data_IF_353972730546
#
_entry.id   IF_353972730546
#
_cell.length_a   1.000
_cell.length_b   1.000
_cell.length_c   1.000
_cell.angle_alpha   90.00
_cell.angle_beta   90.00
_cell.angle_gamma   90.00
#
_symmetry.space_group_name_H-M   'P 1'
#
loop_
_entity.id
_entity.type
_entity.pdbx_description
1 polymer ?
#
# COMPACT_ATOMS: atom_id res chain seq x y z
N UNK A 1 11.40 26.53 34.47
CA UNK A 1 11.56 25.67 33.40
C UNK A 1 13.50 26.08 33.64
N UNK A 2 14.34 25.19 34.15
CA UNK A 2 15.45 25.90 34.62
C UNK A 2 16.61 26.05 34.04
N UNK A 3 17.53 26.69 34.15
CA UNK A 3 18.44 27.38 32.84
C UNK A 3 19.56 25.28 32.61
N UNK A 4 19.56 24.82 33.40
CA UNK A 4 19.74 23.20 33.17
C UNK A 4 19.13 22.75 32.54
N UNK A 5 18.14 22.59 32.58
CA UNK A 5 16.96 22.05 31.73
C UNK A 5 17.25 22.08 30.28
N UNK A 6 17.40 23.57 29.78
CA UNK A 6 17.47 24.06 28.57
C UNK A 6 18.95 23.66 27.95
N UNK A 7 19.77 23.64 28.86
CA UNK A 7 21.47 23.05 28.23
C UNK A 7 21.40 21.92 28.06
N UNK A 8 20.91 21.13 28.21
CA UNK A 8 20.27 19.87 28.44
C UNK A 8 19.93 19.50 26.87
N UNK A 9 18.53 20.07 26.90
CA UNK A 9 17.64 19.75 25.61
C UNK A 9 18.49 20.47 24.37
N UNK A 10 19.47 21.66 24.55
CA UNK A 10 20.99 21.49 23.50
C UNK A 10 21.46 20.69 23.33
N UNK A 11 21.77 20.10 24.26
CA UNK A 11 22.61 19.48 24.00
C UNK A 11 22.07 17.84 23.38
N UNK A 12 21.19 17.79 23.83
CA UNK A 12 20.38 16.25 23.21
C UNK A 12 20.10 16.33 21.41
N UNK A 13 19.66 17.56 21.56
CA UNK A 13 19.68 18.28 20.03
C UNK A 13 20.44 17.76 19.36
N UNK A 14 21.78 18.45 19.42
CA UNK A 14 22.99 18.65 18.77
C UNK A 14 23.48 16.84 18.81
N UNK A 15 23.08 15.91 19.65
CA UNK A 15 23.82 14.87 19.32
C UNK A 15 22.60 13.93 18.41
N UNK A 16 21.11 14.58 18.21
CA UNK A 16 20.36 13.49 17.34
C UNK A 16 20.72 14.18 15.90
N UNK A 17 21.20 15.36 15.92
CA UNK A 17 21.61 15.94 14.61
C UNK A 17 22.90 15.00 13.68
N UNK A 18 23.87 14.92 14.57
CA UNK A 18 24.58 13.83 14.09
C UNK A 18 24.04 12.71 13.83
N UNK A 19 23.48 12.19 13.90
CA UNK A 19 22.72 10.91 13.82
C UNK A 19 21.79 10.95 12.71
N UNK A 20 21.00 11.94 12.48
CA UNK A 20 20.05 12.34 11.78
C UNK A 20 20.01 11.21 10.66
N UNK A 21 21.34 11.05 9.53
CA UNK A 21 21.47 10.25 8.17
C UNK A 21 20.81 9.02 8.52
N UNK A 22 22.01 8.36 9.85
CA UNK A 22 21.58 6.76 9.88
C UNK A 22 19.73 6.55 10.56
N UNK A 23 19.74 7.58 11.57
CA UNK A 23 18.04 7.29 11.70
C UNK A 23 16.88 6.92 10.91
N UNK A 24 17.21 8.36 9.80
CA UNK A 24 16.29 8.93 8.79
C UNK A 24 15.49 7.89 7.86
N UNK A 25 15.91 6.31 8.04
CA UNK A 25 15.79 5.49 6.99
C UNK A 25 15.08 4.22 8.08
N UNK A 26 15.12 4.85 9.38
CA UNK A 26 15.29 3.51 10.28
C UNK A 26 14.30 3.51 11.34
N UNK A 27 13.37 2.94 11.13
CA UNK A 27 12.34 2.75 12.18
C UNK A 27 13.16 1.69 12.95
N UNK A 28 12.70 1.75 14.49
CA UNK A 28 14.05 1.06 15.65
C UNK A 28 13.67 -0.21 15.00
N UNK A 29 14.92 -0.79 15.22
CA UNK A 29 15.55 -2.56 14.70
C UNK A 29 15.47 -3.14 13.66
N UNK A 30 14.66 -2.92 12.45
CA UNK A 30 14.47 -3.17 11.56
C UNK A 30 16.12 -3.39 10.72
N UNK A 31 16.18 -4.66 10.70
CA UNK A 31 17.95 -5.04 10.35
C UNK A 31 17.33 -5.28 8.62
N UNK A 32 17.70 -5.05 7.96
CA UNK A 32 17.70 -5.76 5.87
C UNK A 32 18.27 -6.96 6.17
N UNK A 33 19.26 -7.31 7.07
CA UNK A 33 19.85 -9.23 6.69
C UNK A 33 19.18 -9.96 7.62
N UNK A 34 18.25 -9.81 8.55
CA UNK A 34 17.45 -10.73 8.54
C UNK A 34 16.26 -10.91 8.27
N UNK A 35 16.23 -12.17 6.97
CA UNK A 35 14.88 -12.82 6.44
C UNK A 35 14.12 -12.68 7.72
N UNK A 36 12.62 -12.18 7.69
CA UNK A 36 11.69 -12.68 8.16
C UNK A 36 11.18 -14.02 7.73
N UNK A 37 11.82 -14.49 9.04
CA UNK A 37 11.16 -15.98 9.25
C UNK A 37 9.54 -16.44 9.28
N UNK A 38 9.10 -16.69 8.38
CA UNK A 38 7.55 -16.79 9.00
C UNK A 38 7.20 -17.59 8.80
N UNK A 39 6.29 -18.21 10.27
CA UNK A 39 5.97 -19.82 10.44
C UNK A 39 4.21 -19.93 9.90
N UNK A 40 4.15 -19.96 8.91
CA UNK A 40 3.23 -20.47 8.20
C UNK A 40 2.90 -21.81 7.78
N UNK A 41 1.43 -22.23 8.43
CA UNK A 41 1.34 -23.49 8.57
C UNK A 41 1.43 -24.11 7.16
N UNK A 42 2.14 -25.28 6.76
CA UNK A 42 2.52 -25.79 5.48
C UNK A 42 0.78 -26.05 4.40
N UNK A 43 0.82 -25.06 3.75
CA UNK A 43 -0.46 -25.19 2.73
C UNK A 43 -1.03 -26.77 2.01
N UNK A 44 -2.17 -27.30 2.23
CA UNK A 44 -1.91 -29.06 1.60
C UNK A 44 -2.98 -28.43 0.53
N UNK A 45 -2.51 -29.24 -0.20
CA UNK A 45 -2.45 -28.88 -2.46
C UNK A 45 -3.91 -29.07 -2.37
N UNK A 46 -4.78 -29.21 -1.69
CA UNK A 46 -5.84 -29.42 -1.86
C UNK A 46 -6.69 -27.70 -1.50
N UNK A 47 -6.14 -27.47 -0.33
CA UNK A 47 -6.47 -25.61 0.14
C UNK A 47 -5.60 -24.81 -0.91
N UNK A 48 -4.99 -25.23 -1.68
CA UNK A 48 -4.21 -24.70 -2.60
C UNK A 48 -5.01 -24.58 -3.80
N UNK A 49 -5.75 -25.86 -4.39
CA UNK A 49 -6.51 -25.57 -5.30
C UNK A 49 -7.72 -25.57 -5.40
N UNK A 50 -8.22 -25.48 -4.10
CA UNK A 50 -9.35 -24.76 -3.84
C UNK A 50 -9.79 -22.92 -3.47
N UNK A 51 -8.41 -22.57 -3.07
CA UNK A 51 -8.30 -20.98 -3.14
C UNK A 51 -8.30 -20.26 -4.35
N UNK A 52 -7.27 -21.52 -4.98
CA UNK A 52 -7.16 -20.99 -6.50
C UNK A 52 -8.74 -20.67 -7.26
N UNK A 53 -9.28 -22.16 -7.37
CA UNK A 53 -10.72 -21.94 -8.13
C UNK A 53 -11.71 -20.44 -7.09
N UNK A 54 -11.95 -20.32 -6.27
CA UNK A 54 -12.43 -19.24 -5.63
C UNK A 54 -12.25 -17.90 -6.02
N UNK A 55 -10.82 -17.68 -6.17
CA UNK A 55 -10.01 -16.47 -6.44
C UNK A 55 -10.26 -16.38 -7.74
N UNK A 56 -10.40 -17.49 -9.02
CA UNK A 56 -10.79 -17.01 -10.57
C UNK A 56 -11.96 -17.01 -10.66
N UNK A 57 -13.31 -17.34 -9.76
CA UNK A 57 -14.49 -17.21 -9.85
C UNK A 57 -14.67 -15.64 -9.26
N UNK A 58 -14.49 -15.24 -8.08
CA UNK A 58 -14.19 -13.58 -7.56
C UNK A 58 -13.55 -12.91 -9.12
N UNK A 59 -12.97 -13.35 -9.56
CA UNK A 59 -12.28 -12.15 -10.55
C UNK A 59 -12.93 -12.30 -11.64
N UNK A 60 -13.62 -13.38 -11.90
CA UNK A 60 -14.52 -13.19 -13.36
C UNK A 60 -15.84 -12.58 -12.55
N UNK A 61 -16.23 -12.64 -11.80
CA UNK A 61 -17.86 -11.74 -11.18
C UNK A 61 -17.43 -10.18 -11.19
N UNK A 62 -15.97 -9.67 -10.63
CA UNK A 62 -15.04 -8.39 -10.72
C UNK A 62 -15.12 -7.87 -12.30
N UNK A 63 -14.52 -8.75 -12.90
CA UNK A 63 -14.17 -8.64 -14.03
C UNK A 63 -15.62 -8.06 -14.95
N UNK A 64 -16.70 -8.98 -14.81
CA UNK A 64 -17.78 -8.96 -15.37
C UNK A 64 -18.52 -7.60 -14.72
N UNK A 65 -18.68 -6.99 -13.82
CA UNK A 65 -18.76 -5.40 -12.83
C UNK A 65 -18.05 -4.09 -13.48
N UNK A 66 -16.69 -4.45 -13.72
CA UNK A 66 -15.64 -3.63 -14.42
C UNK A 66 -15.93 -3.53 -16.11
N UNK A 67 -16.50 -4.57 -16.78
CA UNK A 67 -16.95 -4.46 -18.27
C UNK A 67 -18.49 -3.84 -18.08
N UNK A 68 -19.26 -3.81 -17.38
CA UNK A 68 -20.42 -3.11 -17.37
C UNK A 68 -20.66 -1.88 -17.08
N UNK A 69 -19.43 -1.05 -16.00
CA UNK A 69 -19.55 -0.05 -15.73
C UNK A 69 -18.72 0.72 -16.81
N UNK A 70 -17.65 -0.25 -17.40
CA UNK A 70 -17.69 0.96 -18.50
C UNK A 70 -17.92 0.93 -19.91
N UNK A 71 -18.43 0.19 -19.69
CA UNK A 71 -19.34 -0.39 -20.88
C UNK A 71 -20.55 1.60 -21.11
N UNK A 72 -21.43 1.23 -19.92
CA UNK A 72 -22.01 2.39 -19.52
C UNK A 72 -21.41 3.93 -19.28
N UNK A 73 -20.45 4.07 -19.16
CA UNK A 73 -19.71 5.27 -19.14
C UNK A 73 -18.94 5.86 -20.60
N UNK A 74 -18.34 4.43 -21.25
CA UNK A 74 -18.21 4.83 -22.94
C UNK A 74 -19.65 5.28 -23.87
N UNK A 75 -20.69 4.55 -23.28
CA UNK A 75 -21.94 5.11 -23.86
C UNK A 75 -22.48 6.62 -23.69
N UNK A 76 -22.40 6.72 -22.75
CA UNK A 76 -22.18 8.46 -21.98
C UNK A 76 -21.39 9.46 -22.40
N UNK A 77 -20.01 8.88 -23.42
CA UNK A 77 -19.17 9.68 -23.68
C UNK A 77 -19.92 9.92 -25.42
N UNK A 78 -19.93 8.96 -25.50
CA UNK A 78 -20.60 8.85 -27.04
C UNK A 78 -21.94 9.44 -27.48
N UNK A 79 -22.46 9.52 -26.45
CA UNK A 79 -24.17 10.69 -26.39
C UNK A 79 -23.79 12.15 -25.92
N UNK A 80 -22.39 12.09 -25.33
CA UNK A 80 -22.07 13.29 -25.28
C UNK A 80 -21.18 13.98 -25.98
N UNK A 81 -20.64 13.49 -26.84
CA UNK A 81 -19.48 13.61 -28.14
C UNK A 81 -20.66 14.13 -28.87
N UNK A 82 -22.14 13.36 -29.48
CA UNK A 82 -22.59 13.85 -30.85
C UNK A 82 -23.72 15.18 -30.44
N UNK A 83 -23.83 14.94 -28.77
CA UNK A 83 -24.41 16.56 -28.71
C UNK A 83 -23.81 17.29 -28.53
N UNK A 84 -22.57 16.90 -28.30
CA UNK A 84 -21.28 18.45 -28.81
C UNK A 84 -21.13 18.53 -30.27
N UNK A 85 -21.39 17.79 -30.87
CA UNK A 85 -21.01 17.95 -32.61
C UNK A 85 -22.14 18.45 -33.20
N UNK A 86 -23.27 18.39 -32.91
CA UNK A 86 -24.62 18.80 -33.24
C UNK A 86 -25.21 20.21 -33.07
N UNK A 87 -24.03 20.40 -32.22
CA UNK A 87 -24.46 21.84 -31.08
C UNK A 87 -23.52 23.19 -31.59
#
# INVERSE_FOLDING_TARGET
>A
MTANSMITSIRNNLNLLSKRNRLKNKLGGFNSEKKVEYNFPKATKKQLNDIAKQLKEEHRIRMLKVVIVTFILFLGLVVGFLYSTDG
#
